data_IF_386230073787
#
_entry.id   IF_386230073787
#
_cell.length_a   1.000
_cell.length_b   1.000
_cell.length_c   1.000
_cell.angle_alpha   90.00
_cell.angle_beta   90.00
_cell.angle_gamma   90.00
#
_symmetry.space_group_name_H-M   'P 1'
#
loop_
_entity.id
_entity.type
_entity.pdbx_description
1 polymer ?
#
# COMPACT_ATOMS: atom_id res chain seq x y z
N UNK A 1 -24.00 -1.33 5.22
CA UNK A 1 -23.30 -2.50 6.18
C UNK A 1 -22.04 -2.67 5.57
N UNK A 2 -21.48 -2.99 4.37
CA UNK A 2 -20.23 -3.10 4.23
C UNK A 2 -19.52 -2.51 4.53
N UNK A 3 -19.78 -1.23 4.75
CA UNK A 3 -18.66 0.30 5.33
C UNK A 3 -18.28 -0.18 6.59
N UNK A 4 -19.24 -0.65 7.17
CA UNK A 4 -19.01 -0.87 9.33
C UNK A 4 -18.13 -2.30 9.37
N UNK A 5 -17.93 -3.47 8.34
CA UNK A 5 -17.32 -4.20 8.29
C UNK A 5 -15.75 -3.90 8.03
N UNK A 6 -15.70 -2.74 7.01
CA UNK A 6 -14.48 -2.67 6.68
C UNK A 6 -13.76 -1.71 7.80
N UNK A 7 -14.33 -1.05 8.50
CA UNK A 7 -14.16 -0.46 9.64
C UNK A 7 -13.75 -1.15 10.91
N UNK A 8 -13.92 -2.23 11.16
CA UNK A 8 -13.87 -3.04 11.89
C UNK A 8 -12.63 -4.21 11.36
N UNK A 9 -12.25 -4.15 10.19
CA UNK A 9 -11.18 -4.71 9.69
C UNK A 9 -10.01 -3.57 9.74
N UNK A 10 -10.55 -2.31 9.92
CA UNK A 10 -8.72 -1.49 9.93
C UNK A 10 -8.25 -1.97 10.84
N UNK A 11 -6.74 -1.55 10.91
CA UNK A 11 -5.68 -2.01 11.63
C UNK A 11 -4.47 -1.12 11.49
N UNK A 12 -4.96 0.04 12.42
CA UNK A 12 -3.51 0.93 12.67
C UNK A 12 -3.30 0.51 13.66
N UNK A 13 -1.87 -0.63 13.91
CA UNK A 13 -1.44 -1.46 14.85
C UNK A 13 -0.16 -0.28 14.55
N UNK A 14 0.28 0.74 16.18
CA UNK A 14 1.28 1.00 16.11
C UNK A 14 2.47 0.07 16.17
N UNK A 15 2.48 -1.02 15.78
CA UNK A 15 3.91 -1.94 15.38
C UNK A 15 4.38 -1.96 14.29
N UNK A 16 5.50 -1.52 14.65
CA UNK A 16 6.87 -0.98 13.40
C UNK A 16 7.05 -2.64 13.22
N UNK A 17 7.10 -2.43 11.86
CA UNK A 17 7.51 -3.01 10.85
C UNK A 17 9.11 -3.14 10.50
N UNK A 18 9.47 -4.75 10.81
CA UNK A 18 10.73 -4.73 11.92
C UNK A 18 11.68 -6.04 10.77
N UNK A 19 13.05 -6.07 10.79
CA UNK A 19 13.67 -6.72 9.88
C UNK A 19 14.14 -6.44 8.84
N UNK A 20 13.48 -7.03 7.25
CA UNK A 20 13.83 -6.61 6.12
C UNK A 20 12.13 -6.20 5.53
N UNK A 21 11.93 -5.24 5.48
CA UNK A 21 10.97 -4.41 5.11
C UNK A 21 11.44 -3.67 3.56
N UNK A 22 9.82 -4.63 2.25
CA UNK A 22 10.03 -4.30 1.19
C UNK A 22 9.19 -3.33 1.16
N UNK A 23 9.73 -2.07 0.42
CA UNK A 23 8.90 -0.86 -0.18
C UNK A 23 8.62 -0.63 -1.36
N UNK A 24 7.41 -0.38 -1.94
CA UNK A 24 7.37 -0.27 -3.00
C UNK A 24 6.13 1.27 -3.37
N UNK A 25 5.72 1.78 -4.87
CA UNK A 25 4.24 2.35 -4.91
C UNK A 25 3.87 1.63 -6.26
N UNK A 26 2.47 1.76 -6.02
CA UNK A 26 1.40 1.49 -7.06
C UNK A 26 0.23 2.45 -7.01
N UNK A 27 -0.10 2.29 -8.31
CA UNK A 27 -1.24 3.69 -8.51
C UNK A 27 -2.56 2.59 -8.97
N UNK A 28 -3.25 3.09 -8.30
CA UNK A 28 -4.93 3.03 -8.40
C UNK A 28 -5.41 3.77 -9.53
N UNK A 29 -6.14 3.30 -10.64
CA UNK A 29 -7.02 4.63 -11.38
C UNK A 29 -6.89 3.49 -13.07
N UNK A 30 -8.44 4.05 -13.50
CA UNK A 30 -8.62 3.45 -14.95
C UNK A 30 -7.76 3.66 -15.97
N UNK A 31 -6.96 3.06 -16.43
CA UNK A 31 -6.21 3.24 -17.60
C UNK A 31 -6.74 3.86 -18.51
N UNK A 32 -6.27 5.29 -19.24
CA UNK A 32 -6.32 6.12 -19.93
C UNK A 32 -6.46 5.61 -20.84
N UNK A 33 -6.01 4.69 -21.64
CA UNK A 33 -5.52 3.55 -23.08
C UNK A 33 -6.99 3.43 -23.83
N UNK A 34 -7.75 3.01 -23.25
CA UNK A 34 -8.46 2.72 -23.80
C UNK A 34 -9.79 3.99 -23.60
N UNK A 35 -9.45 4.98 -23.03
CA UNK A 35 -10.77 6.07 -22.78
C UNK A 35 -10.69 6.84 -24.38
N UNK A 36 -11.96 7.39 -24.50
CA UNK A 36 -12.38 7.95 -25.94
C UNK A 36 -11.81 9.31 -25.90
N UNK A 37 -11.04 9.70 -26.74
CA UNK A 37 -10.13 10.65 -27.00
C UNK A 37 -10.40 12.24 -26.91
N UNK A 38 -12.13 12.15 -27.10
CA UNK A 38 -12.98 13.90 -26.18
C UNK A 38 -12.88 13.63 -24.76
N UNK A 39 -13.22 12.65 -24.00
CA UNK A 39 -12.68 12.48 -22.36
C UNK A 39 -11.35 13.06 -22.04
N UNK A 40 -10.44 12.38 -22.93
CA UNK A 40 -9.00 12.63 -22.62
C UNK A 40 -8.71 14.25 -22.72
N UNK A 41 -9.39 14.80 -23.74
CA UNK A 41 -9.17 16.22 -23.88
C UNK A 41 -9.73 17.21 -23.09
N UNK A 42 -10.87 16.83 -22.46
CA UNK A 42 -11.60 17.23 -21.53
C UNK A 42 -10.79 17.54 -20.17
N UNK A 43 -10.44 16.39 -20.01
CA UNK A 43 -9.61 15.97 -18.65
C UNK A 43 -8.36 16.73 -18.51
N UNK A 44 -7.72 17.40 -19.81
CA UNK A 44 -6.65 18.13 -19.73
C UNK A 44 -5.40 17.35 -19.32
N UNK A 45 -5.28 16.42 -19.54
CA UNK A 45 -4.29 15.23 -18.61
C UNK A 45 -3.40 14.45 -20.00
N UNK A 46 -2.32 14.19 -19.35
CA UNK A 46 -1.16 13.47 -20.53
C UNK A 46 -1.72 12.02 -20.52
N UNK A 47 -2.03 11.59 -21.90
CA UNK A 47 -2.30 10.14 -21.77
C UNK A 47 -1.19 9.34 -21.51
N UNK A 48 -0.21 9.77 -21.28
CA UNK A 48 0.96 8.56 -20.17
C UNK A 48 0.88 8.95 -18.91
N UNK A 49 0.51 10.16 -18.58
CA UNK A 49 1.28 10.52 -16.89
C UNK A 49 0.27 9.95 -15.25
N UNK A 50 0.47 9.68 -14.67
CA UNK A 50 0.29 8.94 -13.86
C UNK A 50 -0.86 9.98 -13.01
N UNK A 51 -1.49 11.08 -13.14
CA UNK A 51 -1.97 12.43 -12.44
C UNK A 51 -2.90 11.82 -12.10
N UNK A 52 -3.83 11.12 -12.95
CA UNK A 52 -5.39 10.89 -12.83
C UNK A 52 -5.20 9.49 -12.18
N UNK A 53 -4.81 9.26 -11.40
CA UNK A 53 -4.53 7.68 -10.46
C UNK A 53 -3.91 8.13 -8.92
N UNK A 54 -4.69 7.42 -8.44
CA UNK A 54 -4.28 7.57 -6.65
C UNK A 54 -2.91 6.63 -6.27
N UNK A 55 -1.79 7.43 -6.26
CA UNK A 55 -0.64 6.88 -5.82
C UNK A 55 -1.15 6.02 -4.03
N UNK A 56 -0.05 4.47 -4.37
CA UNK A 56 -0.51 4.00 -2.90
C UNK A 56 0.69 3.36 -2.92
N UNK A 57 1.24 3.81 -1.66
CA UNK A 57 2.55 3.38 -0.92
C UNK A 57 2.17 1.53 -0.64
N UNK A 58 3.38 0.72 -0.07
CA UNK A 58 3.32 -0.75 0.26
C UNK A 58 4.54 -0.59 1.50
N UNK A 59 3.93 -1.42 2.23
CA UNK A 59 5.24 -1.51 3.41
C UNK A 59 5.37 -3.26 3.51
N UNK A 60 6.02 -4.21 3.28
CA UNK A 60 5.82 -5.49 3.01
C UNK A 60 6.62 -6.13 4.39
N UNK A 61 6.62 -6.41 5.34
CA UNK A 61 7.98 -6.93 6.16
C UNK A 61 8.23 -8.60 5.61
N UNK A 62 9.22 -8.58 5.62
CA UNK A 62 9.70 -10.11 5.22
C UNK A 62 8.59 -11.18 6.43
N UNK A 63 8.03 -12.17 5.44
CA UNK A 63 7.65 -13.40 6.52
C UNK A 63 6.41 -12.72 7.19
N UNK A 64 5.75 -11.48 7.53
CA UNK A 64 5.13 -10.78 8.32
C UNK A 64 4.06 -9.86 7.56
N UNK A 65 3.94 -8.64 8.39
CA UNK A 65 2.35 -7.80 8.04
C UNK A 65 2.91 -6.84 6.81
N UNK A 66 1.42 -6.80 5.98
CA UNK A 66 2.34 -5.31 4.99
C UNK A 66 1.16 -4.53 5.59
N UNK A 67 1.39 -3.15 5.27
CA UNK A 67 0.92 -1.99 5.34
C UNK A 67 0.89 -1.37 4.25
N UNK A 68 -0.23 -0.90 3.85
CA UNK A 68 -0.90 -0.46 2.25
C UNK A 68 -1.62 0.93 2.70
N UNK A 69 -1.07 2.21 2.56
CA UNK A 69 -1.49 3.94 2.23
C UNK A 69 -1.75 4.52 0.89
N UNK A 70 -2.82 5.00 0.81
CA UNK A 70 -3.09 5.67 0.04
C UNK A 70 -2.37 7.44 0.41
N UNK A 71 -1.51 7.60 -0.97
CA UNK A 71 -1.17 9.20 -0.70
C UNK A 71 -1.15 9.95 -1.96
N UNK A 72 -1.33 11.26 -1.64
CA UNK A 72 -1.66 12.45 -2.44
C UNK A 72 -1.10 12.31 -3.17
N UNK A 73 0.54 12.05 -3.35
CA UNK A 73 2.04 12.43 -3.89
C UNK A 73 3.00 11.53 -4.07
N UNK A 74 3.62 10.54 -4.42
CA UNK A 74 4.84 9.58 -4.45
C UNK A 74 5.90 10.50 -4.52
N UNK A 75 6.14 11.69 -3.82
CA UNK A 75 7.73 12.08 -3.44
C UNK A 75 7.99 11.63 -1.97
N UNK A 76 9.11 11.96 -1.93
CA UNK A 76 9.85 11.99 -0.82
C UNK A 76 9.59 13.06 0.68
N UNK A 77 9.08 14.17 0.10
CA UNK A 77 8.41 14.68 1.27
C UNK A 77 7.40 13.87 1.94
N UNK A 78 6.12 13.41 1.46
CA UNK A 78 5.22 12.47 1.72
C UNK A 78 5.49 11.38 1.89
N UNK A 79 6.46 10.47 0.97
CA UNK A 79 6.88 9.39 1.80
C UNK A 79 7.85 8.46 2.97
N UNK A 80 9.00 9.74 3.26
CA UNK A 80 9.87 9.06 3.83
C UNK A 80 9.55 9.02 5.17
N UNK A 81 8.52 10.69 5.70
CA UNK A 81 8.02 10.67 7.18
C UNK A 81 6.67 9.27 7.72
N UNK A 82 6.28 8.89 6.16
CA UNK A 82 5.58 7.50 6.54
C UNK A 82 6.32 6.45 7.07
N UNK A 83 7.41 6.23 6.01
CA UNK A 83 8.22 4.96 6.67
C UNK A 83 9.14 5.17 7.60
N UNK A 84 9.14 6.58 8.14
CA UNK A 84 10.15 6.29 9.95
C UNK A 84 8.77 6.26 10.46
N UNK A 85 7.50 6.27 10.30
CA UNK A 85 6.38 6.30 11.56
C UNK A 85 6.34 4.74 11.41
N UNK A 86 6.22 3.87 10.46
CA UNK A 86 5.66 2.35 10.02
C UNK A 86 7.15 1.62 10.61
N UNK A 87 8.23 2.24 9.96
CA UNK A 87 9.47 0.53 9.94
C UNK A 87 10.55 1.12 11.17
N UNK A 88 10.83 0.53 11.66
CA UNK A 88 11.76 0.54 12.66
C UNK A 88 13.03 1.02 12.39
N UNK A 89 13.75 1.90 12.53
CA UNK A 89 14.79 2.09 12.29
C UNK A 89 16.08 1.11 12.42
N UNK A 90 15.89 0.08 13.56
CA UNK A 90 16.99 -0.92 12.73
C UNK A 90 16.61 -1.82 11.46
N UNK A 91 15.72 -1.59 11.11
CA UNK A 91 15.33 -2.15 9.57
C UNK A 91 16.47 -2.29 8.52
N UNK A 92 16.30 -3.27 7.36
CA UNK A 92 16.76 -3.26 6.24
C UNK A 92 15.74 -2.76 5.21
N UNK A 93 15.55 -1.84 4.73
CA UNK A 93 14.75 -1.11 3.83
C UNK A 93 15.18 -1.59 2.33
N UNK A 94 13.83 -2.38 1.34
CA UNK A 94 14.21 -2.66 0.07
C UNK A 94 13.65 -1.90 -1.01
N UNK A 95 13.87 -1.16 -1.62
CA UNK A 95 13.20 -0.28 -2.97
C UNK A 95 13.75 -0.75 -4.47
N UNK A 96 13.13 -0.41 -5.24
CA UNK A 96 13.51 -0.44 -6.44
C UNK A 96 14.11 0.72 -7.49
N UNK A 97 15.02 1.84 -6.02
CA UNK A 97 15.43 2.91 -6.35
C UNK A 97 15.43 3.97 -6.78
N UNK A 98 13.42 4.21 -6.90
CA UNK A 98 13.05 5.13 -7.00
C UNK A 98 13.05 6.73 -6.33
N UNK A 99 13.28 7.75 -7.00
CA UNK A 99 14.32 8.67 -6.08
C UNK A 99 13.64 9.59 -5.07
N UNK A 100 12.33 9.30 -4.80
CA UNK A 100 11.86 9.56 -3.70
C UNK A 100 12.44 8.05 -2.30
N UNK A 101 13.16 7.56 -2.39
CA UNK A 101 13.57 6.62 -1.56
C UNK A 101 15.47 6.72 -1.11
N UNK A 102 15.75 7.98 -1.30
CA UNK A 102 17.24 8.43 -1.70
C UNK A 102 17.27 9.17 -0.17
N UNK A 103 18.15 8.58 0.36
CA UNK A 103 19.18 8.70 2.14
C UNK A 103 18.19 7.93 3.15
N UNK A 104 17.76 7.26 2.70
CA UNK A 104 16.79 5.99 3.77
C UNK A 104 17.85 5.43 4.47
N UNK A 105 19.50 5.21 4.56
CA UNK A 105 20.62 4.85 4.73
C UNK A 105 20.90 5.96 5.77
N UNK A 106 20.15 7.15 5.65
CA UNK A 106 20.44 7.72 7.05
C UNK A 106 19.42 7.87 8.41
N UNK A 107 18.23 7.04 8.37
CA UNK A 107 17.22 6.80 9.02
C UNK A 107 17.21 5.63 9.39
N UNK A 108 17.14 4.37 8.59
CA UNK A 108 17.21 3.26 8.54
C UNK A 108 18.53 2.55 8.68
N UNK A 109 18.88 1.29 9.70
CA UNK A 109 20.00 0.68 9.45
C UNK A 109 20.81 0.13 7.75
N UNK A 110 19.56 -0.40 6.93
CA UNK A 110 20.03 -0.47 5.44
C UNK A 110 19.21 -0.17 5.09
N UNK A 111 19.82 0.80 3.51
CA UNK A 111 18.91 1.18 2.22
C UNK A 111 19.65 0.05 1.43
N UNK A 112 19.13 -0.83 0.83
CA UNK A 112 19.25 -1.78 -0.49
C UNK A 112 18.57 -1.34 -1.54
N UNK A 113 19.04 -0.94 -2.60
CA UNK A 113 18.26 -0.45 -3.92
C UNK A 113 18.15 -1.56 -4.85
N UNK A 114 17.22 -1.96 -5.79
CA UNK A 114 16.94 -2.49 -6.46
C UNK A 114 16.65 -2.67 -7.96
N UNK A 115 17.68 -2.10 -8.55
CA UNK A 115 17.72 -0.95 -9.80
C UNK A 115 17.48 -2.27 -11.00
N UNK A 116 15.84 -2.10 -11.30
CA UNK A 116 14.93 -2.46 -11.88
C UNK A 116 15.35 -2.23 -13.59
N UNK A 117 15.95 -0.50 -13.77
CA UNK A 117 16.04 -0.43 -14.76
C UNK A 117 18.11 -0.88 -15.29
N UNK A 118 18.28 -1.28 -14.45
CA UNK A 118 19.55 -2.49 -14.49
C UNK A 118 19.13 -3.52 -15.09
N UNK A 119 17.81 -4.26 -14.54
CA UNK A 119 17.57 -5.57 -14.32
C UNK A 119 18.14 -6.32 -13.17
N UNK A 120 18.09 -5.59 -12.27
CA UNK A 120 18.60 -5.99 -10.60
C UNK A 120 17.43 -6.12 -9.96
N UNK A 121 17.13 -7.64 -10.19
CA UNK A 121 15.32 -7.73 -9.36
C UNK A 121 15.76 -8.30 -8.44
N UNK A 122 17.13 -9.24 -7.72
CA UNK A 122 17.38 -9.13 -6.46
C UNK A 122 18.70 -9.30 -6.33
N UNK A 123 19.19 -9.13 -4.68
CA UNK A 123 20.63 -9.71 -4.31
C UNK A 123 20.76 -9.96 -3.26
N UNK A 124 21.38 -11.01 -3.42
CA UNK A 124 21.15 -12.06 -2.31
C UNK A 124 19.63 -12.44 -1.67
N UNK A 125 19.81 -12.16 -0.33
CA UNK A 125 18.15 -12.42 0.25
C UNK A 125 17.61 -11.44 -0.28
N UNK A 126 17.88 -10.30 -0.89
CA UNK A 126 16.92 -8.87 -0.88
C UNK A 126 16.17 -9.09 -2.26
N UNK A 127 14.52 -9.00 -2.19
CA UNK A 127 13.93 -9.04 -3.36
C UNK A 127 12.52 -8.65 -2.85
N UNK A 128 12.35 -7.99 -4.06
CA UNK A 128 10.37 -6.95 -3.90
C UNK A 128 9.53 -7.70 -3.99
N UNK A 129 9.54 -9.18 -4.41
CA UNK A 129 8.44 -10.20 -5.01
C UNK A 129 7.06 -10.35 -4.21
N UNK A 130 7.36 -10.24 -2.72
CA UNK A 130 6.14 -10.20 -2.20
C UNK A 130 5.35 -8.99 -1.82
N UNK A 131 5.98 -7.93 -1.97
CA UNK A 131 5.51 -7.20 -2.28
C UNK A 131 4.68 -6.95 -3.82
N UNK A 132 5.41 -7.37 -4.46
CA UNK A 132 4.58 -7.15 -6.07
C UNK A 132 3.62 -8.57 -6.04
N UNK A 133 3.37 -9.36 -5.85
CA UNK A 133 2.99 -10.40 -5.58
C UNK A 133 1.62 -9.78 -4.85
N UNK A 134 1.43 -8.79 -3.78
CA UNK A 134 0.74 -8.34 -3.06
C UNK A 134 -0.41 -7.27 -4.07
N UNK A 135 0.50 -6.72 -4.32
CA UNK A 135 -0.34 -5.68 -5.96
C UNK A 135 -0.60 -6.46 -6.78
N UNK A 136 -0.42 -7.70 -7.32
CA UNK A 136 -1.24 -8.43 -7.65
C UNK A 136 -2.47 -8.91 -7.05
N UNK A 137 -2.65 -9.24 -5.86
CA UNK A 137 -3.87 -9.75 -5.41
C UNK A 137 -4.80 -8.00 -5.47
N UNK A 138 -4.25 -6.76 -5.08
CA UNK A 138 -4.54 -5.96 -4.43
C UNK A 138 -5.34 -5.46 -6.50
N UNK A 139 -5.09 -5.47 -7.28
CA UNK A 139 -5.08 -5.36 -8.71
C UNK A 139 -6.50 -6.15 -9.42
N UNK A 140 -6.18 -7.47 -8.88
CA UNK A 140 -7.28 -8.84 -8.99
C UNK A 140 -8.31 -8.19 -8.17
N UNK A 141 -8.87 -8.02 -6.83
CA UNK A 141 -9.82 -7.66 -6.37
C UNK A 141 -10.37 -6.41 -6.53
N UNK A 142 -9.80 -5.39 -6.93
CA UNK A 142 -10.37 -4.19 -8.12
C UNK A 142 -10.70 -4.75 -8.69
N UNK A 143 -10.25 -5.42 -10.01
CA UNK A 143 -11.25 -6.21 -10.76
C UNK A 143 -11.99 -6.88 -10.99
N UNK A 144 -12.30 -8.08 -10.17
CA UNK A 144 -13.20 -9.13 -10.19
C UNK A 144 -14.34 -8.72 -8.99
N UNK A 145 -13.72 -8.46 -7.91
CA UNK A 145 -14.77 -8.39 -6.54
C UNK A 145 -15.30 -6.80 -6.65
N UNK A 146 -14.57 -5.80 -6.80
CA UNK A 146 -14.99 -4.19 -6.20
C UNK A 146 -15.58 -3.57 -7.57
N UNK A 147 -16.83 -3.00 -7.26
CA UNK A 147 -17.38 -2.06 -8.28
C UNK A 147 -17.31 -0.73 -8.13
N UNK A 148 -16.90 0.30 -8.74
CA UNK A 148 -16.47 1.61 -9.00
C UNK A 148 -16.07 1.96 -7.37
N UNK A 149 -15.05 1.34 -6.79
CA UNK A 149 -13.66 2.14 -6.71
C UNK A 149 -13.60 3.52 -6.62
N UNK A 150 -13.96 4.54 -5.76
CA UNK A 150 -13.89 5.82 -5.60
C UNK A 150 -12.59 6.16 -4.48
N UNK A 151 -11.63 7.42 -5.15
CA UNK A 151 -10.40 7.51 -4.60
C UNK A 151 -10.80 7.83 -3.07
N UNK A 152 -12.06 8.67 -2.80
CA UNK A 152 -12.48 9.14 -1.46
C UNK A 152 -12.27 7.83 -0.57
N UNK A 153 -12.82 6.57 -0.91
CA UNK A 153 -13.28 5.07 -0.31
C UNK A 153 -11.93 4.21 -0.48
N UNK A 154 -10.48 4.52 -1.43
CA UNK A 154 -9.54 3.83 -1.97
C UNK A 154 -8.84 3.06 -0.42
N UNK A 155 -8.61 4.16 0.83
CA UNK A 155 -7.79 3.17 1.78
C UNK A 155 -8.84 2.19 2.37
N UNK A 156 -10.22 2.36 2.56
CA UNK A 156 -11.01 1.65 3.43
C UNK A 156 -11.10 -0.05 2.67
N UNK A 157 -10.48 0.02 1.15
CA UNK A 157 -11.14 -1.19 0.48
C UNK A 157 -9.23 -2.10 0.67
N UNK A 158 -8.25 -0.93 0.53
CA UNK A 158 -6.55 -1.35 0.83
C UNK A 158 -6.87 -2.24 2.19
N UNK A 159 -7.20 -1.38 2.91
CA UNK A 159 -7.33 -1.69 4.72
C UNK A 159 -8.09 -3.13 4.77
N UNK A 160 -9.29 -3.28 4.00
CA UNK A 160 -9.67 -4.36 3.66
C UNK A 160 -8.97 -6.24 3.42
N UNK A 161 -8.35 -5.36 2.44
CA UNK A 161 -7.37 -6.73 1.64
C UNK A 161 -6.25 -7.13 2.57
N UNK A 162 -5.36 -5.89 2.85
CA UNK A 162 -4.40 -6.09 3.70
C UNK A 162 -4.76 -6.87 5.10
N UNK A 163 -6.14 -6.37 5.67
CA UNK A 163 -6.08 -7.25 7.04
C UNK A 163 -6.38 -8.87 6.64
N UNK A 164 -7.16 -9.29 5.68
CA UNK A 164 -7.60 -10.89 4.92
C UNK A 164 -5.68 -10.82 4.52
N UNK A 165 -5.06 -10.50 4.18
CA UNK A 165 -4.10 -11.16 3.72
C UNK A 165 -3.07 -11.00 5.01
N UNK A 166 -3.07 -10.37 5.75
CA UNK A 166 -2.17 -10.53 7.45
C UNK A 166 -2.33 -11.54 8.16
N UNK A 167 -4.26 -11.69 7.85
CA UNK A 167 -4.66 -12.58 9.02
C UNK A 167 -5.25 -14.32 8.27
N UNK A 168 -4.56 -14.72 7.01
CA UNK A 168 -4.77 -15.26 5.71
C UNK A 168 -4.76 -16.72 6.50
N UNK A 169 -4.27 -17.16 7.44
CA UNK A 169 -4.19 -18.55 7.80
C UNK A 169 -5.06 -18.51 9.56
N UNK A 170 -5.47 -17.32 9.73
CA UNK A 170 -6.75 -17.11 11.03
C UNK A 170 -7.64 -17.80 10.74
N UNK A 171 -8.78 -17.97 11.65
CA UNK A 171 -9.98 -17.79 11.19
C UNK A 171 -10.64 -16.47 11.05
N UNK A 172 -10.87 -16.24 10.01
CA UNK A 172 -11.13 -14.53 9.48
C UNK A 172 -12.32 -14.48 10.03
N UNK A 173 -13.74 -15.22 9.98
CA UNK A 173 -14.81 -14.93 10.39
C UNK A 173 -15.04 -14.45 11.99
N UNK A 174 -14.31 -15.97 12.90
CA UNK A 174 -14.64 -15.45 14.30
C UNK A 174 -13.08 -13.76 14.65
N UNK A 175 -12.46 -13.84 14.10
CA UNK A 175 -11.38 -12.73 14.13
C UNK A 175 -12.28 -11.61 14.42
N UNK A 176 -12.85 -11.49 13.06
CA UNK A 176 -13.68 -10.22 12.72
C UNK A 176 -14.98 -10.12 13.51
N UNK A 177 -15.31 -11.09 14.27
CA UNK A 177 -16.23 -10.79 15.18
C UNK A 177 -16.09 -10.54 16.79
N UNK A 178 -14.93 -11.30 16.92
CA UNK A 178 -14.15 -9.96 17.97
C UNK A 178 -13.62 -8.93 18.09
N UNK A 179 -13.15 -8.38 16.77
CA UNK A 179 -12.76 -7.10 16.92
C UNK A 179 -13.96 -6.33 16.80
N UNK A 180 -15.25 -6.71 16.20
CA UNK A 180 -15.96 -5.55 16.13
C UNK A 180 -17.21 -5.60 17.70
N UNK A 181 -16.79 -6.62 18.35
CA UNK A 181 -17.73 -6.56 19.89
C UNK A 181 -15.90 -5.84 20.47
N UNK A 182 -15.15 -5.59 20.18
CA UNK A 182 -13.82 -5.09 20.94
C UNK A 182 -13.78 -3.75 20.58
N UNK A 183 -14.42 -3.23 19.75
CA UNK A 183 -14.65 -1.79 19.23
C UNK A 183 -15.60 -1.14 19.94
N UNK A 184 -14.88 -0.38 20.61
CA UNK A 184 -15.86 0.44 21.43
C UNK A 184 -15.98 1.60 20.54
N UNK A 185 -17.85 2.21 20.44
CA UNK A 185 -18.13 3.26 19.68
C UNK A 185 -16.86 4.46 20.30
N UNK A 186 -16.22 5.21 19.29
CA UNK A 186 -15.55 6.40 19.25
C UNK A 186 -17.12 7.25 19.08
N UNK A 187 -17.54 7.91 20.35
CA UNK A 187 -18.66 8.76 19.96
C UNK A 187 -17.73 9.78 19.39
N UNK A 188 -18.00 10.36 17.63
CA UNK A 188 -17.48 11.56 17.66
C UNK A 188 -18.62 12.84 18.32
N UNK A 189 -17.46 13.62 19.06
CA UNK A 189 -17.70 14.53 19.85
C UNK A 189 -17.66 15.52 18.44
N UNK A 190 -18.85 16.28 18.44
CA UNK A 190 -19.20 17.41 17.59
C UNK A 190 -18.18 18.53 17.72
#
# INVERSE_FOLDING_TARGET
MQKRIRKAMYSDSDDLLKGIVEVDESYVGGSMTNMRKSYKKELGIYPGGMEHKKPVLGMMQREGLVKVIVIDKADAKTIRPLLNKHIDTASEVVTDGFGAYRMLHKTHAKHVKLNHSKNIMSLGKYNTSRLDSFWTTIKRAIVGQYHRVSPEHLQSYLDEIAFKFNNREEDLFSLLITRIIQQEPRIAVT
#
